data_IF_058748452864
#
_entry.id   IF_058748452864
#
_cell.length_a   1.000
_cell.length_b   1.000
_cell.length_c   1.000
_cell.angle_alpha   90.00
_cell.angle_beta   90.00
_cell.angle_gamma   90.00
#
_symmetry.space_group_name_H-M   'P 1'
#
loop_
_entity.id
_entity.type
_entity.pdbx_description
1 polymer ?
#
# COMPACT_ATOMS: atom_id res chain seq x y z
N UNK A 1 -10.75 -7.00 -26.63
CA UNK A 1 -10.00 -6.77 -25.79
C UNK A 1 -8.89 -5.76 -25.67
N UNK A 2 -8.89 -4.92 -24.73
CA UNK A 2 -7.87 -3.56 -24.81
C UNK A 2 -6.64 -4.42 -23.39
N UNK A 3 -5.43 -3.81 -24.35
CA UNK A 3 -4.15 -4.10 -23.48
C UNK A 3 -3.38 -2.74 -22.96
N UNK A 4 -3.19 -2.56 -22.29
CA UNK A 4 -2.44 -1.32 -21.50
C UNK A 4 -0.93 -1.57 -21.00
N UNK A 5 0.01 -1.45 -21.46
CA UNK A 5 1.56 -1.38 -20.98
C UNK A 5 1.56 -0.04 -19.74
N UNK A 6 1.87 -0.53 -18.52
CA UNK A 6 1.86 0.52 -17.47
C UNK A 6 2.79 0.83 -17.01
N UNK A 7 3.21 2.28 -16.56
CA UNK A 7 4.58 2.43 -16.28
C UNK A 7 3.91 3.01 -15.05
N UNK A 8 4.06 2.63 -13.62
CA UNK A 8 4.56 3.12 -12.30
C UNK A 8 5.26 4.21 -12.10
N UNK A 9 5.34 5.51 -11.12
CA UNK A 9 6.43 6.03 -10.86
C UNK A 9 6.36 6.27 -9.12
N UNK A 10 6.70 6.16 -8.52
CA UNK A 10 6.45 6.81 -6.87
C UNK A 10 7.21 7.71 -6.61
N UNK A 11 6.11 8.69 -6.49
CA UNK A 11 6.17 9.97 -5.41
C UNK A 11 6.69 10.14 -4.60
N UNK A 12 5.98 9.34 -3.63
CA UNK A 12 6.68 9.45 -2.17
C UNK A 12 7.04 7.61 -2.19
N UNK A 13 7.88 7.19 -0.56
CA UNK A 13 8.04 5.77 -0.78
C UNK A 13 7.00 4.94 -0.48
N UNK A 14 7.51 3.65 -0.92
CA UNK A 14 6.38 2.47 -1.00
C UNK A 14 6.76 1.32 -0.27
N UNK A 15 6.16 1.30 0.56
CA UNK A 15 6.20 -0.32 1.59
C UNK A 15 4.84 -0.77 1.46
N UNK A 16 5.06 -2.11 0.25
CA UNK A 16 4.22 -3.29 0.82
C UNK A 16 5.16 -4.28 1.36
N UNK A 17 4.52 -4.72 1.97
CA UNK A 17 4.73 -5.78 3.06
C UNK A 17 4.78 -7.22 2.76
N UNK A 18 6.10 -7.98 3.07
CA UNK A 18 5.87 -9.71 2.56
C UNK A 18 5.18 -10.52 3.68
N UNK A 19 4.81 -9.65 5.15
CA UNK A 19 4.79 -10.21 6.27
C UNK A 19 5.83 -10.59 7.40
N UNK A 20 7.31 -10.45 6.70
CA UNK A 20 8.14 -10.58 7.14
C UNK A 20 8.93 -9.65 8.30
N UNK A 21 9.32 -10.01 9.53
CA UNK A 21 9.82 -8.88 10.11
C UNK A 21 11.70 -9.41 10.30
N UNK A 22 12.46 -8.43 9.52
CA UNK A 22 13.65 -8.99 9.72
C UNK A 22 14.78 -8.47 11.18
N UNK A 23 15.78 -9.34 11.59
CA UNK A 23 15.83 -9.05 13.20
C UNK A 23 17.48 -8.89 12.40
N UNK A 24 17.83 -7.35 13.83
CA UNK A 24 19.46 -7.35 13.78
C UNK A 24 20.28 -8.33 14.18
N UNK A 25 21.37 -8.71 13.53
CA UNK A 25 22.34 -9.62 14.16
C UNK A 25 21.96 -11.04 12.78
N UNK A 26 20.36 -11.25 13.36
CA UNK A 26 20.37 -12.56 12.62
C UNK A 26 20.03 -12.51 11.22
N UNK A 27 19.14 -11.77 10.62
CA UNK A 27 18.53 -11.18 9.39
C UNK A 27 19.34 -10.26 8.33
N UNK A 28 19.82 -9.20 8.87
CA UNK A 28 20.67 -7.95 8.74
C UNK A 28 21.99 -7.31 9.91
N UNK A 29 22.72 -6.79 9.09
CA UNK A 29 23.80 -6.18 9.73
C UNK A 29 23.79 -4.23 9.49
N UNK A 30 23.48 -3.48 10.21
CA UNK A 30 23.69 -1.99 9.71
C UNK A 30 24.86 -0.97 10.22
N UNK A 31 25.43 -0.20 9.31
CA UNK A 31 26.13 0.65 9.92
C UNK A 31 24.89 2.40 9.87
N UNK A 32 25.17 3.10 10.59
CA UNK A 32 24.82 4.44 10.57
C UNK A 32 24.05 4.99 8.81
N UNK A 33 24.50 4.43 8.27
CA UNK A 33 24.29 4.90 6.47
C UNK A 33 23.81 3.87 5.47
N UNK A 34 23.55 2.30 6.20
CA UNK A 34 22.93 1.53 5.18
C UNK A 34 22.93 -0.15 6.28
N UNK A 35 22.03 -0.57 5.58
CA UNK A 35 20.99 -2.09 6.07
C UNK A 35 21.81 -2.91 5.28
N UNK A 36 22.41 -3.86 5.42
CA UNK A 36 23.15 -4.92 4.59
C UNK A 36 22.24 -5.98 5.22
N UNK A 37 21.74 -6.87 4.03
CA UNK A 37 21.05 -8.46 4.29
C UNK A 37 21.68 -9.12 4.26
N UNK A 38 22.15 -10.08 5.34
CA UNK A 38 22.99 -11.40 5.41
C UNK A 38 22.45 -12.53 4.43
N UNK A 39 23.11 -13.15 3.89
CA UNK A 39 23.24 -14.35 3.67
C UNK A 39 23.45 -15.68 4.75
N UNK A 40 22.68 -15.65 5.51
CA UNK A 40 22.75 -16.56 6.14
C UNK A 40 23.53 -18.03 6.06
N UNK A 41 22.77 -18.60 5.00
CA UNK A 41 23.60 -19.71 4.45
C UNK A 41 24.64 -19.93 4.53
N UNK A 42 25.61 -18.70 3.57
CA UNK A 42 26.76 -18.74 3.32
C UNK A 42 27.99 -18.26 4.19
N UNK A 43 27.13 -17.25 5.28
CA UNK A 43 27.85 -17.11 6.85
C UNK A 43 27.39 -18.04 7.38
N UNK A 44 26.71 -19.48 7.82
CA UNK A 44 26.84 -20.60 8.59
C UNK A 44 27.84 -21.60 8.14
N UNK A 45 27.75 -21.81 6.53
CA UNK A 45 28.56 -22.46 6.09
C UNK A 45 30.08 -21.80 6.93
N UNK A 46 30.66 -20.73 6.42
CA UNK A 46 31.97 -20.21 6.09
C UNK A 46 32.29 -20.23 7.58
N UNK A 47 31.31 -19.51 8.45
CA UNK A 47 31.74 -19.64 10.23
C UNK A 47 31.42 -20.88 11.18
N UNK A 48 30.86 -22.25 10.35
CA UNK A 48 30.14 -23.60 11.25
C UNK A 48 31.10 -23.96 12.22
N UNK A 49 32.47 -23.89 12.30
CA UNK A 49 33.06 -24.00 13.67
C UNK A 49 33.37 -23.02 14.48
N UNK A 50 32.40 -21.92 14.28
CA UNK A 50 32.33 -20.66 15.37
C UNK A 50 30.93 -20.92 15.64
N UNK A 51 30.28 -21.95 15.00
CA UNK A 51 28.62 -22.02 15.76
C UNK A 51 28.42 -22.73 16.99
N UNK A 52 29.01 -22.35 17.87
CA UNK A 52 29.05 -22.96 19.11
C UNK A 52 27.97 -22.48 20.59
N UNK A 53 27.39 -23.53 21.30
CA UNK A 53 26.66 -22.92 21.72
C UNK A 53 27.34 -22.12 23.23
N UNK A 54 26.96 -20.70 23.51
CA UNK A 54 27.79 -20.60 24.87
C UNK A 54 27.11 -21.09 26.60
N UNK A 55 27.60 -20.28 26.94
CA UNK A 55 27.13 -20.89 28.67
C UNK A 55 25.78 -21.17 29.01
N UNK A 56 24.82 -20.16 28.26
CA UNK A 56 23.66 -20.27 28.29
C UNK A 56 22.57 -20.71 27.48
N UNK A 57 23.58 -21.81 26.77
CA UNK A 57 22.95 -21.98 25.66
C UNK A 57 22.45 -21.81 23.94
N UNK A 58 23.02 -20.62 24.23
CA UNK A 58 22.61 -20.28 23.02
C UNK A 58 23.47 -19.87 21.79
N UNK A 59 23.10 -19.86 20.42
CA UNK A 59 24.01 -19.63 19.74
C UNK A 59 24.27 -18.14 19.05
N UNK A 60 25.29 -18.00 18.50
CA UNK A 60 25.63 -16.70 18.12
C UNK A 60 24.80 -16.34 16.72
N UNK A 61 24.53 -15.05 16.86
CA UNK A 61 23.75 -15.05 15.57
C UNK A 61 24.75 -14.36 14.02
N UNK A 62 24.10 -15.17 13.16
CA UNK A 62 25.00 -14.89 12.23
C UNK A 62 26.09 -13.49 11.71
N UNK A 63 25.11 -12.34 11.83
CA UNK A 63 25.77 -11.22 11.82
C UNK A 63 26.61 -10.79 12.86
N UNK A 64 27.08 -11.32 14.11
CA UNK A 64 27.85 -11.15 15.23
C UNK A 64 29.20 -12.22 14.76
N UNK A 65 29.12 -13.02 14.10
CA UNK A 65 30.54 -14.06 13.24
C UNK A 65 30.92 -13.05 12.41
N UNK A 66 30.29 -12.22 11.87
CA UNK A 66 31.71 -11.18 11.02
C UNK A 66 32.19 -10.43 11.53
N UNK A 67 33.79 -10.19 10.90
CA UNK A 67 34.59 -9.03 11.27
C UNK A 67 34.39 -7.67 10.99
N UNK A 68 35.67 -6.78 10.15
CA UNK A 68 35.03 -5.90 9.51
C UNK A 68 35.90 -6.48 8.34
N UNK A 69 36.20 -7.33 8.34
CA UNK A 69 37.24 -7.30 6.61
C UNK A 69 35.74 -7.73 5.85
N UNK A 70 35.30 -9.29 6.70
CA UNK A 70 33.40 -9.34 6.06
C UNK A 70 32.77 -8.05 5.66
N UNK A 71 32.83 -7.14 5.78
CA UNK A 71 32.04 -6.48 5.29
C UNK A 71 32.10 -6.16 4.04
N UNK A 72 33.82 -6.26 3.70
CA UNK A 72 33.89 -6.40 1.82
C UNK A 72 33.67 -7.66 1.13
N UNK A 73 33.19 -8.62 1.52
CA UNK A 73 32.82 -10.35 1.15
C UNK A 73 31.50 -9.72 0.56
N UNK A 74 30.85 -9.66 -0.70
CA UNK A 74 29.70 -9.61 -0.85
C UNK A 74 29.05 -10.78 -1.03
N UNK A 75 29.22 -11.82 -0.90
CA UNK A 75 28.62 -13.22 -1.14
C UNK A 75 28.01 -13.29 0.58
N UNK A 76 28.16 -12.63 1.35
CA UNK A 76 27.80 -12.82 2.49
C UNK A 76 26.72 -12.15 2.82
N UNK A 77 26.29 -11.30 1.84
CA UNK A 77 25.36 -10.24 1.60
C UNK A 77 24.44 -10.35 0.76
N UNK A 78 23.17 -10.98 0.91
CA UNK A 78 22.06 -10.69 -0.40
C UNK A 78 21.98 -9.50 -1.22
N UNK A 79 21.74 -8.51 -0.08
CA UNK A 79 21.84 -7.49 -0.72
C UNK A 79 22.22 -5.79 0.70
N UNK A 80 22.34 -4.65 0.10
CA UNK A 80 22.82 -3.65 0.71
C UNK A 80 22.14 -2.39 0.17
N UNK A 81 21.58 -1.83 1.45
CA UNK A 81 20.36 -0.44 1.10
C UNK A 81 20.90 0.56 2.07
N UNK A 82 20.52 1.63 1.12
CA UNK A 82 20.55 2.88 1.96
C UNK A 82 19.63 3.37 3.30
N UNK A 83 20.06 3.92 4.49
CA UNK A 83 19.33 4.14 5.60
C UNK A 83 19.65 2.94 6.54
N UNK A 84 19.46 3.22 7.62
CA UNK A 84 19.16 2.29 9.19
C UNK A 84 18.20 2.68 9.85
N UNK A 85 18.17 0.87 10.47
CA UNK A 85 17.32 1.00 12.04
C UNK A 85 17.63 1.94 12.71
N UNK A 86 16.86 3.04 13.63
CA UNK A 86 17.39 3.72 14.38
C UNK A 86 17.99 3.33 15.69
N UNK A 87 17.26 1.91 16.30
CA UNK A 87 18.30 1.62 17.10
C UNK A 87 19.22 0.22 16.80
N UNK A 88 20.04 0.53 17.18
CA UNK A 88 21.54 -0.66 17.20
C UNK A 88 21.41 -1.24 17.69
N UNK A 89 20.14 -2.03 18.68
CA UNK A 89 20.27 -3.21 19.54
C UNK A 89 19.98 -4.05 18.47
N UNK A 90 20.68 -5.42 19.43
CA UNK A 90 20.72 -6.27 18.79
C UNK A 90 18.96 -7.35 18.44
N UNK A 91 18.65 -6.49 18.52
CA UNK A 91 16.93 -6.95 18.42
C UNK A 91 16.20 -6.24 17.57
N UNK A 92 16.92 -5.02 16.69
CA UNK A 92 15.97 -4.30 16.28
C UNK A 92 15.13 -4.60 14.71
N UNK A 93 13.64 -4.62 14.93
CA UNK A 93 13.01 -5.59 14.11
C UNK A 93 13.02 -4.25 12.64
N UNK A 94 12.74 -4.54 11.63
CA UNK A 94 12.87 -3.91 10.45
C UNK A 94 12.04 -4.97 9.48
N UNK A 95 10.83 -4.32 9.26
CA UNK A 95 9.93 -4.96 8.15
C UNK A 95 10.64 -4.91 6.28
N UNK A 96 9.94 -6.18 5.97
CA UNK A 96 10.61 -6.28 4.60
C UNK A 96 9.91 -5.45 3.77
N UNK A 97 9.89 -5.14 2.62
CA UNK A 97 9.46 -5.44 1.60
C UNK A 97 9.13 -6.23 0.85
N UNK A 98 7.76 -6.01 -0.23
CA UNK A 98 7.97 -7.79 -1.06
C UNK A 98 8.98 -7.49 -1.98
N UNK A 99 9.53 -8.56 -2.39
CA UNK A 99 10.42 -8.27 -3.67
C UNK A 99 10.28 -10.73 -4.33
N UNK A 100 10.86 -10.05 -5.24
CA UNK A 100 10.87 -11.61 -6.19
C UNK A 100 12.16 -12.44 -5.83
N UNK A 101 12.20 -13.99 -6.21
CA UNK A 101 12.56 -14.86 -5.84
C UNK A 101 14.11 -14.14 -5.61
N UNK A 102 15.02 -13.44 -6.73
CA UNK A 102 15.61 -12.73 -6.88
C UNK A 102 16.72 -11.30 -6.12
N UNK A 103 15.15 -11.00 -4.74
CA UNK A 103 15.42 -10.02 -4.01
C UNK A 103 15.32 -8.67 -4.21
N UNK A 104 14.58 -8.59 -5.98
CA UNK A 104 14.48 -7.58 -6.47
C UNK A 104 12.96 -6.74 -6.12
N UNK A 105 12.52 -5.62 -5.58
CA UNK A 105 11.33 -5.68 -4.91
C UNK A 105 10.50 -4.83 -6.14
N UNK A 106 9.03 -5.41 -6.19
CA UNK A 106 7.83 -5.45 -6.96
C UNK A 106 7.07 -4.57 -6.45
N UNK A 107 5.97 -4.06 -7.38
CA UNK A 107 4.53 -4.11 -6.61
C UNK A 107 3.44 -5.58 -7.15
N UNK A 108 2.97 -5.74 -6.08
CA UNK A 108 1.84 -6.83 -6.90
C UNK A 108 0.86 -6.21 -7.63
N UNK A 109 0.78 -7.32 -8.64
CA UNK A 109 -0.92 -6.67 -9.21
C UNK A 109 -1.50 -6.38 -8.57
N UNK A 110 -2.05 -7.37 -7.73
CA UNK A 110 -3.03 -7.11 -6.55
C UNK A 110 -2.81 -5.62 -5.89
N UNK A 111 -1.92 -5.28 -5.02
CA UNK A 111 -2.34 -4.14 -4.55
C UNK A 111 -2.38 -2.67 -5.60
N UNK A 112 -2.19 -2.57 -6.77
CA UNK A 112 -2.33 -1.77 -7.34
C UNK A 112 -3.69 -1.86 -8.30
N UNK A 113 -4.17 -2.88 -7.84
CA UNK A 113 -5.63 -3.54 -8.67
C UNK A 113 -6.66 -3.53 -7.66
N UNK A 114 -6.13 -3.51 -6.20
CA UNK A 114 -6.87 -3.39 -4.74
C UNK A 114 -7.01 -1.68 -4.88
N UNK A 115 -6.11 -0.92 -4.56
CA UNK A 115 -6.32 0.75 -4.65
C UNK A 115 -7.37 1.35 -6.32
N UNK A 116 -6.93 0.56 -7.64
CA UNK A 116 -8.41 0.66 -8.58
C UNK A 116 -9.69 0.56 -8.10
N UNK A 117 -9.32 -0.69 -7.57
CA UNK A 117 -11.22 -1.16 -6.83
C UNK A 117 -11.54 -0.30 -6.08
N UNK A 118 -10.90 0.50 -4.49
CA UNK A 118 -11.22 1.12 -3.92
C UNK A 118 -11.73 2.84 -4.73
N UNK A 119 -11.17 3.34 -5.39
CA UNK A 119 -11.11 4.14 -6.54
C UNK A 119 -12.67 3.67 -6.91
N UNK A 120 -12.69 2.79 -7.77
CA UNK A 120 -13.82 2.30 -8.42
C UNK A 120 -15.29 2.66 -7.62
N UNK A 121 -14.86 1.57 -6.19
CA UNK A 121 -15.62 1.64 -5.41
C UNK A 121 -16.45 2.89 -4.96
N UNK A 122 -15.71 3.44 -4.64
CA UNK A 122 -15.77 5.32 -4.12
C UNK A 122 -16.59 6.05 -5.08
N UNK A 123 -16.42 5.93 -6.24
CA UNK A 123 -17.32 6.27 -7.44
C UNK A 123 -18.64 5.92 -7.94
N UNK A 124 -18.41 4.50 -7.50
CA UNK A 124 -19.79 3.90 -7.47
C UNK A 124 -20.75 3.70 -6.56
N UNK A 125 -20.26 4.12 -5.03
CA UNK A 125 -20.96 4.43 -3.85
C UNK A 125 -21.73 5.83 -4.29
N UNK A 126 -20.87 6.69 -4.81
CA UNK A 126 -21.73 7.99 -5.12
C UNK A 126 -22.90 8.03 -6.35
N UNK A 127 -22.48 7.20 -7.88
CA UNK A 127 -23.55 7.40 -8.52
C UNK A 127 -24.73 6.81 -7.96
N UNK A 128 -25.06 5.00 -7.42
CA UNK A 128 -25.50 4.78 -7.21
C UNK A 128 -26.32 4.88 -5.64
N UNK A 129 -26.07 5.90 -5.64
CA UNK A 129 -26.46 6.81 -4.07
C UNK A 129 -26.79 5.75 -2.46
N UNK A 130 -25.99 5.15 -2.90
CA UNK A 130 -25.76 3.89 -1.87
C UNK A 130 -25.42 4.95 -0.26
N UNK A 131 -25.89 3.76 0.29
CA UNK A 131 -25.96 4.41 2.08
C UNK A 131 -25.30 3.11 2.83
N UNK A 132 -24.42 3.97 4.19
CA UNK A 132 -23.82 3.05 4.87
C UNK A 132 -24.68 1.62 5.22
N UNK A 133 -26.16 2.59 5.61
CA UNK A 133 -27.04 2.04 6.23
C UNK A 133 -27.51 0.57 5.66
N UNK A 134 -27.26 0.28 4.11
CA UNK A 134 -26.83 -1.22 3.67
C UNK A 134 -26.21 -2.29 4.42
N UNK A 135 -25.13 -1.82 5.46
CA UNK A 135 -23.96 -2.57 5.97
C UNK A 135 -25.01 -3.61 6.85
N UNK A 136 -24.66 -4.45 7.05
CA UNK A 136 -25.08 -6.10 7.87
C UNK A 136 -24.17 -6.07 8.88
N UNK A 137 -24.24 -5.30 10.28
CA UNK A 137 -23.96 -5.53 11.17
C UNK A 137 -23.59 -6.98 11.85
N UNK A 138 -24.96 -7.45 11.48
CA UNK A 138 -24.60 -9.46 12.26
C UNK A 138 -23.63 -9.73 11.81
N UNK A 139 -22.78 -9.68 10.41
CA UNK A 139 -21.82 -10.24 10.30
C UNK A 139 -20.88 -9.89 10.69
N UNK A 140 -19.91 -10.97 10.72
CA UNK A 140 -18.04 -10.47 11.08
C UNK A 140 -17.15 -9.76 10.36
N UNK A 141 -16.40 -9.11 11.30
CA UNK A 141 -16.04 -8.28 10.28
C UNK A 141 -15.49 -8.42 8.56
N UNK A 142 -14.75 -10.06 8.74
CA UNK A 142 -14.30 -9.90 6.94
C UNK A 142 -15.51 -10.13 6.15
N UNK A 143 -16.82 -9.88 6.55
CA UNK A 143 -17.87 -10.59 5.70
C UNK A 143 -18.71 -8.49 5.70
N UNK A 144 -18.65 -7.67 6.82
CA UNK A 144 -19.59 -6.45 6.70
C UNK A 144 -20.07 -6.32 5.88
N UNK A 145 -18.89 -6.26 5.00
CA UNK A 145 -18.82 -4.81 3.23
C UNK A 145 -19.12 -5.91 2.35
N UNK A 146 -19.50 -7.15 2.12
CA UNK A 146 -19.78 -7.79 1.22
C UNK A 146 -21.09 -7.41 0.26
N UNK A 147 -22.19 -7.17 1.35
CA UNK A 147 -23.51 -6.51 0.58
C UNK A 147 -23.06 -5.60 -0.28
N UNK A 148 -22.42 -4.52 0.27
CA UNK A 148 -21.76 -2.78 -0.74
C UNK A 148 -20.98 -3.45 -2.08
N UNK A 149 -20.08 -4.57 -1.58
CA UNK A 149 -18.92 -4.94 -2.53
C UNK A 149 -20.25 -5.60 -3.48
N UNK A 150 -21.34 -6.71 -3.37
CA UNK A 150 -21.97 -7.46 -4.09
C UNK A 150 -23.09 -6.62 -5.39
N UNK A 151 -22.98 -5.01 -4.86
CA UNK A 151 -23.63 -4.32 -5.39
C UNK A 151 -23.26 -3.43 -6.18
N UNK A 152 -22.13 -3.16 -6.27
CA UNK A 152 -21.15 -2.34 -6.64
C UNK A 152 -20.23 -3.02 -7.82
N UNK A 153 -19.58 -4.28 -7.62
CA UNK A 153 -18.72 -5.15 -8.30
C UNK A 153 -19.62 -6.63 -8.87
N UNK A 154 -21.40 -7.00 -8.44
CA UNK A 154 -21.39 -8.21 -8.88
C UNK A 154 -21.61 -9.43 -7.43
N UNK A 155 -22.85 -10.21 -7.97
CA UNK A 155 -23.10 -10.94 -6.89
C UNK A 155 -22.29 -11.91 -6.37
N UNK A 156 -21.20 -12.17 -6.91
CA UNK A 156 -19.85 -13.30 -6.18
C UNK A 156 -18.73 -13.11 -7.14
N UNK A 157 -17.98 -13.93 -7.14
CA UNK A 157 -16.39 -13.96 -7.63
C UNK A 157 -16.57 -14.33 -9.15
N UNK A 158 -17.78 -14.91 -9.76
CA UNK A 158 -17.36 -15.46 -11.26
C UNK A 158 -19.03 -14.11 -11.85
N UNK A 159 -19.72 -13.13 -11.38
CA UNK A 159 -20.32 -12.17 -11.98
C UNK A 159 -19.83 -11.07 -11.44
N UNK A 160 -18.05 -10.69 -10.62
CA UNK A 160 -17.64 -9.31 -10.08
C UNK A 160 -16.97 -9.11 -11.70
N UNK A 161 -17.17 -7.83 -11.90
CA UNK A 161 -16.73 -6.62 -12.39
C UNK A 161 -15.32 -6.94 -12.77
N UNK A 162 -14.18 -6.85 -11.35
CA UNK A 162 -13.29 -6.95 -11.22
C UNK A 162 -12.47 -7.88 -11.79
N UNK A 163 -13.09 -9.56 -12.46
CA UNK A 163 -12.62 -10.23 -13.31
C UNK A 163 -12.67 -9.86 -14.72
N UNK A 164 -12.89 -8.62 -15.01
CA UNK A 164 -12.23 -7.59 -16.59
C UNK A 164 -11.39 -7.21 -16.61
N UNK A 165 -10.74 -6.58 -15.43
CA UNK A 165 -9.77 -6.25 -14.73
C UNK A 165 -8.68 -7.25 -14.64
N UNK A 166 -7.20 -7.16 -15.36
CA UNK A 166 -6.30 -8.06 -15.15
C UNK A 166 -5.32 -6.91 -15.17
N UNK A 167 -4.47 -7.37 -14.05
CA UNK A 167 -3.29 -6.15 -13.29
C UNK A 167 -2.44 -7.50 -13.17
N UNK A 168 -1.26 -7.19 -14.24
CA UNK A 168 0.28 -8.07 -13.96
C UNK A 168 0.89 -7.46 -12.96
N UNK A 169 1.82 -7.98 -12.25
CA UNK A 169 2.81 -7.64 -11.02
C UNK A 169 3.70 -6.61 -11.91
N UNK A 170 3.95 -5.52 -11.27
CA UNK A 170 5.23 -4.74 -11.70
C UNK A 170 6.89 -4.67 -11.22
N UNK A 171 7.36 -4.93 -12.26
CA UNK A 171 8.72 -5.35 -12.09
C UNK A 171 9.56 -4.22 -12.08
N UNK A 172 10.96 -4.01 -11.42
CA UNK A 172 11.29 -2.40 -11.41
C UNK A 172 12.08 -2.37 -12.43
N UNK A 173 12.13 -1.19 -12.94
CA UNK A 173 12.53 -0.52 -14.05
C UNK A 173 14.52 -1.09 -14.16
N UNK A 174 14.78 -0.93 -15.13
CA UNK A 174 16.13 -1.14 -15.11
C UNK A 174 17.35 -0.75 -14.67
N UNK A 175 17.36 0.48 -14.39
CA UNK A 175 18.12 1.40 -13.74
C UNK A 175 18.36 1.12 -12.00
N UNK A 176 16.99 0.28 -11.54
CA UNK A 176 17.07 -0.62 -10.17
C UNK A 176 17.07 -2.26 -10.76
N UNK A 177 17.11 -2.85 -11.36
CA UNK A 177 16.96 -4.10 -11.90
C UNK A 177 18.62 -4.82 -11.20
N UNK A 178 18.19 -5.24 -9.70
CA UNK A 178 19.36 -6.25 -8.54
C UNK A 178 18.35 -5.83 -7.74
N UNK A 179 19.49 -7.23 -6.83
CA UNK A 179 19.05 -7.25 -5.74
C UNK A 179 18.78 -5.83 -4.43
N UNK A 180 17.61 -5.52 -3.99
CA UNK A 180 17.66 -4.36 -3.19
C UNK A 180 17.95 -3.21 -3.73
N UNK A 181 17.72 -3.31 -5.34
CA UNK A 181 17.48 -1.90 -6.31
C UNK A 181 16.83 -1.29 -5.65
N UNK A 182 16.70 -0.30 -5.30
CA UNK A 182 15.22 0.58 -5.51
C UNK A 182 14.92 1.07 -4.17
N UNK A 183 15.21 0.01 -3.38
CA UNK A 183 15.21 0.14 -1.86
C UNK A 183 15.59 1.52 -0.86
N UNK A 184 15.53 1.90 0.00
CA UNK A 184 15.76 2.28 1.25
C UNK A 184 15.23 1.90 2.73
N UNK A 185 15.74 2.21 3.64
CA UNK A 185 14.76 1.95 4.90
C UNK A 185 14.79 3.20 5.54
N UNK A 186 13.39 3.03 5.69
CA UNK A 186 12.66 4.54 6.59
C UNK A 186 12.18 3.76 7.83
N UNK A 187 11.82 5.29 8.75
CA UNK A 187 11.70 5.01 10.17
C UNK A 187 10.19 6.05 9.86
N UNK A 188 9.39 5.10 10.13
CA UNK A 188 8.04 5.91 10.17
C UNK A 188 7.12 5.76 11.52
N UNK A 189 6.75 6.95 12.19
CA UNK A 189 6.04 7.18 12.69
C UNK A 189 4.35 7.24 12.89
N UNK A 190 3.82 6.57 13.55
CA UNK A 190 2.42 6.86 13.39
C UNK A 190 1.93 7.75 14.86
N UNK A 191 1.39 8.77 13.91
CA UNK A 191 1.00 10.19 14.77
C UNK A 191 -0.42 10.49 14.58
N UNK A 192 -0.80 11.11 15.46
CA UNK A 192 -2.26 11.98 15.93
C UNK A 192 -2.04 13.33 16.01
N UNK A 193 -2.94 13.98 16.34
CA UNK A 193 -3.28 15.26 16.66
C UNK A 193 -2.16 15.60 18.39
N UNK A 194 -2.48 14.29 19.21
CA UNK A 194 -1.86 14.81 20.59
C UNK A 194 -0.64 14.09 20.80
N UNK A 195 -0.59 12.82 19.88
CA UNK A 195 0.72 11.95 20.58
C UNK A 195 1.40 11.38 19.05
N UNK A 196 2.55 10.71 19.24
CA UNK A 196 3.06 9.85 18.14
C UNK A 196 3.56 8.79 19.23
N UNK A 197 3.90 7.40 18.17
CA UNK A 197 4.57 6.50 18.54
C UNK A 197 5.58 6.46 18.55
N UNK A 198 6.38 5.23 18.75
CA UNK A 198 7.53 4.37 18.82
C UNK A 198 7.52 4.01 17.03
N UNK A 199 8.65 4.76 16.44
CA UNK A 199 8.68 4.20 15.30
C UNK A 199 8.97 2.64 15.22
N UNK A 200 8.30 2.82 13.36
CA UNK A 200 8.67 1.32 12.72
C UNK A 200 9.40 1.56 11.95
N UNK A 201 10.44 0.78 11.83
CA UNK A 201 11.48 0.85 10.59
C UNK A 201 11.18 0.21 9.56
N UNK A 202 11.28 0.46 8.37
CA UNK A 202 10.91 -0.46 7.10
C UNK A 202 11.80 -0.26 5.90
N UNK A 203 11.80 -1.30 5.00
CA UNK A 203 12.07 -1.31 3.76
C UNK A 203 10.82 -0.29 3.00
N UNK A 204 11.59 0.20 1.98
CA UNK A 204 10.77 1.22 0.96
C UNK A 204 11.28 1.08 -0.30
N UNK A 205 10.60 1.04 -1.23
CA UNK A 205 11.03 1.86 -2.47
C UNK A 205 10.87 2.91 -2.18
N UNK A 206 12.23 3.69 -2.94
CA UNK A 206 12.67 5.60 -2.85
C UNK A 206 11.60 5.58 -3.69
N UNK A 207 11.06 7.09 -3.28
CA UNK A 207 10.74 8.30 -4.42
C UNK A 207 11.64 8.17 -6.42
N UNK A 208 10.55 8.24 -6.82
CA UNK A 208 11.61 8.41 -8.62
C UNK A 208 11.99 7.46 -9.17
N UNK A 209 11.39 6.23 -8.39
CA UNK A 209 11.76 4.99 -8.93
C UNK A 209 10.70 4.17 -10.38
N UNK A 210 10.97 3.78 -10.84
CA UNK A 210 10.04 3.56 -12.08
C UNK A 210 9.87 1.91 -12.41
N UNK A 211 8.83 1.54 -12.06
CA UNK A 211 8.29 -0.30 -12.46
C UNK A 211 7.09 0.34 -13.54
N UNK A 212 7.37 -1.32 -14.40
CA UNK A 212 6.55 -1.34 -15.42
C UNK A 212 5.50 -2.74 -15.18
N UNK A 213 4.35 -2.75 -15.92
CA UNK A 213 3.58 -3.80 -15.86
C UNK A 213 2.33 -3.36 -17.08
N UNK A 214 1.78 -4.43 -16.73
CA UNK A 214 0.26 -4.37 -17.59
C UNK A 214 -0.85 -4.60 -17.51
N UNK A 215 -1.77 -3.88 -18.16
CA UNK A 215 -3.46 -3.70 -17.35
C UNK A 215 -3.63 -4.50 -18.68
N UNK A 216 -4.79 -5.49 -18.65
CA UNK A 216 -5.95 -5.66 -19.65
C UNK A 216 -6.96 -5.72 -19.33
N UNK A 217 -7.77 -5.18 -19.87
CA UNK A 217 -9.40 -4.99 -20.06
C UNK A 217 -9.89 -5.93 -21.10
N UNK A 218 -10.35 -7.00 -20.49
CA UNK A 218 -11.08 -7.95 -21.10
C UNK A 218 -12.55 -7.67 -21.43
N UNK A 219 -12.77 -7.28 -22.57
CA UNK A 219 -13.71 -6.72 -23.47
C UNK A 219 -15.26 -8.05 -24.15
N UNK A 220 -14.31 -9.34 -23.45
CA UNK A 220 -15.65 -10.70 -23.72
C UNK A 220 -16.60 -10.47 -22.91
N UNK A 221 -16.09 -10.19 -21.83
CA UNK A 221 -17.12 -9.91 -20.32
C UNK A 221 -17.88 -8.70 -20.26
N UNK A 222 -17.75 -7.43 -21.20
CA UNK A 222 -17.73 -5.61 -21.31
C UNK A 222 -18.18 -5.89 -22.98
N UNK A 223 -19.07 -6.47 -23.60
CA UNK A 223 -19.31 -6.12 -24.68
C UNK A 223 -20.41 -4.82 -24.95
N UNK A 224 -20.23 -4.50 -26.04
CA UNK A 224 -20.35 -2.81 -25.95
C UNK A 224 -21.79 -3.16 -26.47
N UNK A 225 -23.21 -2.34 -25.55
CA UNK A 225 -24.68 -2.15 -25.64
C UNK A 225 -25.04 -2.36 -27.34
N UNK A 226 -24.06 -1.51 -28.31
CA UNK A 226 -23.83 -1.62 -29.39
C UNK A 226 -23.46 -3.15 -30.43
N UNK A 227 -23.75 -4.09 -29.66
CA UNK A 227 -23.33 -5.40 -30.28
C UNK A 227 -24.45 -6.28 -29.44
N UNK A 228 -25.39 -6.14 -30.81
CA UNK A 228 -26.35 -7.35 -30.77
C UNK A 228 -26.18 -8.67 -31.31
N UNK A 229 -24.94 -9.60 -30.75
CA UNK A 229 -24.71 -11.04 -30.97
C UNK A 229 -25.55 -11.83 -29.65
N UNK A 230 -26.23 -12.74 -30.26
CA UNK A 230 -26.32 -14.05 -29.16
C UNK A 230 -25.95 -13.96 -27.82
N UNK A 231 -24.63 -13.94 -28.33
CA UNK A 231 -23.19 -13.92 -27.14
C UNK A 231 -23.23 -12.64 -25.96
N UNK A 232 -23.12 -11.65 -27.05
CA UNK A 232 -22.82 -10.05 -26.18
C UNK A 232 -24.89 -9.80 -25.25
N UNK A 233 -25.91 -10.41 -26.12
CA UNK A 233 -27.20 -10.35 -25.54
C UNK A 233 -26.82 -11.29 -23.93
N UNK A 234 -26.54 -12.38 -23.78
CA UNK A 234 -26.70 -13.34 -23.11
C UNK A 234 -25.38 -13.34 -21.83
N UNK A 235 -24.33 -12.91 -22.94
CA UNK A 235 -23.50 -11.96 -21.11
C UNK A 235 -23.87 -10.69 -20.37
N UNK A 236 -24.32 -9.54 -21.42
CA UNK A 236 -24.97 -8.70 -20.34
C UNK A 236 -26.16 -9.28 -19.39
N UNK A 237 -27.44 -10.21 -20.25
CA UNK A 237 -27.87 -10.54 -19.30
C UNK A 237 -27.35 -11.15 -18.16
N UNK A 238 -26.44 -11.96 -17.81
CA UNK A 238 -25.97 -12.86 -17.11
C UNK A 238 -24.85 -12.29 -16.08
N UNK A 239 -24.33 -11.37 -16.32
CA UNK A 239 -22.88 -10.44 -15.41
C UNK A 239 -23.70 -9.37 -15.31
N UNK A 240 -24.99 -8.35 -16.13
CA UNK A 240 -24.97 -7.45 -15.23
C UNK A 240 -24.49 -6.19 -15.29
N UNK A 241 -23.26 -5.99 -15.95
CA UNK A 241 -21.94 -5.21 -15.96
C UNK A 241 -22.41 -3.49 -16.42
N UNK A 242 -23.87 -3.47 -17.03
CA UNK A 242 -24.31 -2.73 -17.88
C UNK A 242 -24.34 -1.29 -17.72
N UNK A 243 -24.85 -1.30 -16.50
CA UNK A 243 -24.36 0.09 -15.44
C UNK A 243 -23.11 0.51 -15.30
N UNK A 244 -21.76 0.20 -15.51
CA UNK A 244 -20.68 -0.16 -14.87
C UNK A 244 -19.65 -0.46 -16.10
N UNK A 245 -19.47 -0.59 -16.79
CA UNK A 245 -18.94 -0.35 -18.53
C UNK A 245 -18.18 0.39 -18.24
N UNK A 246 -18.66 1.84 -18.07
CA UNK A 246 -17.92 2.99 -18.43
C UNK A 246 -16.62 3.52 -17.25
N UNK A 247 -16.66 2.37 -16.10
CA UNK A 247 -15.83 2.91 -14.90
C UNK A 247 -14.50 2.11 -15.44
N UNK A 248 -14.64 1.19 -16.32
CA UNK A 248 -13.04 0.94 -16.22
C UNK A 248 -12.16 1.45 -17.56
N UNK A 249 -13.38 2.36 -18.42
CA UNK A 249 -12.51 3.04 -19.39
C UNK A 249 -12.14 4.24 -18.67
N UNK A 250 -12.44 4.50 -17.27
CA UNK A 250 -12.43 6.26 -16.92
C UNK A 250 -11.47 5.53 -15.84
N UNK A 251 -11.23 5.14 -15.55
CA UNK A 251 -9.49 4.06 -14.10
C UNK A 251 -9.17 5.30 -13.69
N UNK A 252 -8.16 6.39 -14.77
CA UNK A 252 -7.84 7.27 -14.68
C UNK A 252 -8.07 8.31 -13.63
N UNK A 253 -9.23 8.72 -14.66
CA UNK A 253 -10.22 10.10 -14.65
C UNK A 253 -10.68 9.60 -12.68
N UNK A 254 -11.53 8.60 -12.42
CA UNK A 254 -11.87 7.93 -11.51
C UNK A 254 -11.17 8.10 -9.95
N UNK A 255 -9.82 7.52 -10.42
CA UNK A 255 -8.41 6.87 -9.41
C UNK A 255 -7.89 8.64 -9.06
N UNK A 256 -7.81 9.63 -9.89
CA UNK A 256 -6.91 10.72 -9.78
C UNK A 256 -8.27 11.24 -8.81
N UNK A 257 -9.66 11.78 -9.08
CA UNK A 257 -10.74 12.16 -8.38
C UNK A 257 -10.81 11.63 -6.84
N UNK A 258 -10.97 10.41 -6.76
CA UNK A 258 -10.72 9.91 -5.39
C UNK A 258 -9.66 10.48 -4.78
N UNK A 259 -7.95 10.20 -5.38
CA UNK A 259 -6.67 10.70 -4.81
C UNK A 259 -7.12 12.25 -4.31
N UNK A 260 -7.49 12.90 -5.37
CA UNK A 260 -7.76 14.66 -5.34
C UNK A 260 -8.34 14.65 -4.16
N UNK A 261 -9.45 14.15 -3.39
CA UNK A 261 -10.56 14.08 -2.36
C UNK A 261 -9.75 13.90 -1.43
N UNK A 262 -9.18 12.93 -1.33
CA UNK A 262 -8.22 12.10 -0.35
C UNK A 262 -7.24 13.67 0.08
N UNK A 263 -6.68 13.98 -0.90
CA UNK A 263 -5.26 14.97 -0.25
C UNK A 263 -6.40 15.71 0.49
N UNK A 264 -7.07 16.92 -0.27
CA UNK A 264 -7.89 17.96 0.33
C UNK A 264 -8.08 17.42 1.77
N UNK A 265 -8.53 16.37 2.29
CA UNK A 265 -8.48 15.80 3.99
C UNK A 265 -6.98 16.04 4.23
N UNK A 266 -6.18 15.46 3.35
CA UNK A 266 -5.09 15.20 3.85
C UNK A 266 -4.30 16.63 4.74
N UNK A 267 -4.49 17.32 3.25
CA UNK A 267 -3.83 18.95 4.06
C UNK A 267 -4.95 19.89 5.21
N UNK A 268 -6.29 19.59 5.35
CA UNK A 268 -7.14 19.51 6.13
C UNK A 268 -6.08 19.16 7.63
N UNK A 269 -6.26 17.99 7.73
CA UNK A 269 -5.49 17.29 8.82
C UNK A 269 -4.20 17.87 8.90
N UNK A 270 -3.09 17.82 8.04
CA UNK A 270 -2.04 17.93 8.79
C UNK A 270 -1.79 19.17 8.90
N UNK A 271 -2.54 20.58 8.54
CA UNK A 271 -2.72 21.58 8.85
C UNK A 271 -3.13 22.33 10.34
N UNK A 272 -2.97 21.17 10.83
CA UNK A 272 -3.64 21.26 12.51
C UNK A 272 -3.13 20.30 13.34
N UNK A 273 -1.69 19.89 12.90
CA UNK A 273 -0.41 19.20 13.55
C UNK A 273 0.74 19.98 13.36
N UNK A 274 0.89 20.20 15.04
CA UNK A 274 2.22 20.56 15.11
C UNK A 274 3.50 19.77 14.44
N UNK A 275 4.36 20.45 14.00
CA UNK A 275 5.35 19.89 13.15
C UNK A 275 4.69 19.39 11.76
N UNK A 276 3.43 19.77 11.42
CA UNK A 276 3.19 18.99 10.10
C UNK A 276 2.79 20.35 8.78
N UNK A 277 3.57 21.36 9.23
CA UNK A 277 3.59 22.27 8.03
C UNK A 277 4.60 21.72 6.45
N UNK A 278 5.24 21.03 6.68
CA UNK A 278 6.31 20.20 5.47
C UNK A 278 5.16 19.44 4.47
N UNK A 279 4.36 18.52 5.28
CA UNK A 279 3.54 17.35 5.01
C UNK A 279 2.02 18.26 4.35
N UNK A 280 2.09 19.28 5.01
CA UNK A 280 0.77 19.98 4.49
C UNK A 280 1.22 21.02 3.29
N UNK A 281 2.64 21.50 2.71
CA UNK A 281 3.04 21.83 1.88
C UNK A 281 3.09 21.08 0.91
N UNK A 282 3.77 19.65 1.15
CA UNK A 282 3.90 18.71 0.06
C UNK A 282 1.91 18.30 -0.74
N UNK A 283 1.02 17.97 0.20
CA UNK A 283 -0.14 17.90 -0.32
C UNK A 283 -0.56 18.94 -0.71
N UNK A 284 -0.33 19.87 -0.06
CA UNK A 284 -0.88 21.09 -1.33
C UNK A 284 -0.23 21.95 -2.43
N UNK A 285 0.99 21.03 -2.74
CA UNK A 285 1.99 21.07 -4.33
C UNK A 285 1.01 19.60 -4.98
N UNK A 286 0.75 18.52 -4.30
CA UNK A 286 0.31 17.70 -4.74
C UNK A 286 -1.02 17.64 -5.12
N UNK A 287 -1.95 18.52 -4.71
CA UNK A 287 -3.18 18.57 -5.03
C UNK A 287 -3.46 19.60 -6.45
N UNK A 288 -2.29 20.63 -6.55
CA UNK A 288 -2.00 21.01 -7.29
C UNK A 288 -1.32 20.06 -8.73
N UNK A 289 -1.19 19.37 -9.05
CA UNK A 289 -0.90 18.20 -9.67
C UNK A 289 -2.27 17.64 -10.93
N UNK A 290 -2.49 18.36 -11.90
CA UNK A 290 -2.97 18.41 -13.06
C UNK A 290 -1.87 16.58 -13.86
N UNK A 291 -2.94 15.58 -14.12
CA UNK A 291 -2.37 14.50 -14.40
C UNK A 291 -3.18 14.26 -15.91
N UNK A 292 -2.64 13.78 -16.92
CA UNK A 292 -2.98 13.42 -18.84
C UNK A 292 -4.28 12.56 -18.16
N UNK A 293 -4.86 12.23 -18.85
CA UNK A 293 -6.20 11.34 -19.24
C UNK A 293 -5.90 10.13 -19.26
N UNK A 294 -4.48 9.66 -19.59
CA UNK A 294 -4.21 8.38 -19.16
C UNK A 294 -3.08 7.99 -18.25
N UNK A 295 -3.57 8.80 -17.09
CA UNK A 295 -2.12 8.96 -15.96
C UNK A 295 -3.31 9.36 -15.05
N UNK A 296 -3.20 8.32 -14.22
CA UNK A 296 -3.86 7.61 -12.44
C UNK A 296 -2.92 8.58 -11.43
N UNK A 297 -3.14 9.22 -10.26
CA UNK A 297 -2.84 9.42 -9.23
C UNK A 297 -3.49 8.82 -8.23
N UNK A 298 -2.60 7.63 -7.35
CA UNK A 298 -3.17 6.63 -6.32
C UNK A 298 -1.83 6.87 -5.28
N UNK A 299 -3.00 6.28 -4.41
CA UNK A 299 -1.84 6.13 -2.93
C UNK A 299 -1.90 4.48 -2.93
N UNK A 300 -0.84 3.37 -2.73
CA UNK A 300 -0.69 2.07 -1.91
C UNK A 300 0.60 1.99 -1.07
N UNK A 301 -0.11 0.59 -0.78
CA UNK A 301 0.81 -0.23 0.55
C UNK A 301 0.81 0.44 1.72
N UNK A 302 1.30 0.00 2.72
CA UNK A 302 1.23 0.12 4.05
C UNK A 302 0.75 1.77 4.63
N UNK A 303 1.27 2.64 3.53
CA UNK A 303 1.33 3.88 4.05
C UNK A 303 0.02 4.55 3.89
N UNK A 304 -1.11 3.88 3.11
CA UNK A 304 -2.57 4.39 2.65
C UNK A 304 -3.18 4.42 3.90
N UNK A 305 -3.16 3.27 4.82
CA UNK A 305 -3.93 3.55 6.30
C UNK A 305 -5.78 3.37 5.78
N UNK A 306 -6.67 3.01 6.72
CA UNK A 306 -7.96 2.50 6.73
C UNK A 306 -8.72 2.90 5.56
N UNK A 307 -8.46 4.91 5.85
CA UNK A 307 -9.24 5.77 4.86
C UNK A 307 -8.84 6.10 3.44
N UNK A 308 -7.24 5.16 2.99
CA UNK A 308 -7.70 5.44 1.83
C UNK A 308 -7.68 3.91 1.39
N UNK A 309 -7.88 2.88 1.95
CA UNK A 309 -8.10 1.35 1.96
C UNK A 309 -9.36 0.82 1.80
N UNK A 310 -10.78 1.86 2.13
CA UNK A 310 -12.10 1.98 2.03
C UNK A 310 -12.18 3.50 1.15
N UNK A 311 -13.74 3.33 1.10
CA UNK A 311 -14.47 5.08 1.18
C UNK A 311 -14.87 5.29 1.89
N UNK A 312 -14.18 5.72 3.24
CA UNK A 312 -14.42 5.76 4.00
C UNK A 312 -14.88 7.15 4.64
N UNK A 313 -14.77 7.82 4.10
CA UNK A 313 -14.97 9.25 4.40
C UNK A 313 -16.83 9.29 3.83
N UNK A 314 -17.06 8.53 2.76
CA UNK A 314 -18.47 8.10 2.44
C UNK A 314 -19.35 7.46 3.31
N UNK A 315 -18.57 6.62 4.20
CA UNK A 315 -19.50 6.00 4.87
C UNK A 315 -19.70 6.67 6.56
N UNK A 316 -18.81 7.70 6.19
CA UNK A 316 -18.77 9.01 7.56
C UNK A 316 -20.10 9.56 7.64
N UNK A 317 -20.64 9.92 6.53
CA UNK A 317 -21.61 10.81 6.12
C UNK A 317 -22.71 10.84 7.11
N UNK A 318 -22.81 9.15 7.64
CA UNK A 318 -23.87 9.09 8.34
C UNK A 318 -23.59 8.53 9.84
N UNK A 319 -22.65 10.17 10.98
CA UNK A 319 -21.71 9.84 12.26
C UNK A 319 -22.51 8.66 13.11
N UNK A 320 -23.80 8.56 12.80
CA UNK A 320 -24.21 7.55 14.01
C UNK A 320 -24.43 6.29 13.59
N UNK A 321 -24.38 6.10 12.31
CA UNK A 321 -24.57 4.80 12.14
C UNK A 321 -22.80 4.01 11.98
N UNK A 322 -21.84 5.16 11.51
CA UNK A 322 -20.36 4.74 11.30
C UNK A 322 -20.34 4.91 13.02
N UNK A 323 -20.44 5.04 13.90
CA UNK A 323 -20.43 5.03 15.47
C UNK A 323 -20.74 3.56 15.64
N UNK A 324 -21.83 3.39 15.13
CA UNK A 324 -22.16 1.49 15.74
C UNK A 324 -20.56 0.38 15.16
N UNK A 325 -20.45 0.81 13.49
CA UNK A 325 -19.37 0.24 12.38
C UNK A 325 -18.48 0.10 13.84
N UNK A 326 -17.98 1.71 14.62
CA UNK A 326 -16.73 1.38 15.30
C UNK A 326 -16.85 0.42 16.42
N UNK A 327 -18.01 1.06 17.03
CA UNK A 327 -18.15 0.00 18.47
C UNK A 327 -18.64 -1.34 18.14
N UNK A 328 -19.54 -1.85 16.88
CA UNK A 328 -19.50 -3.16 16.61
C UNK A 328 -17.93 -4.27 16.38
N UNK A 329 -17.40 -3.64 15.44
CA UNK A 329 -15.93 -3.98 15.23
C UNK A 329 -14.80 -3.28 15.73
N UNK A 330 -15.21 -2.96 17.15
CA UNK A 330 -14.01 -2.52 17.65
C UNK A 330 -12.46 -1.49 16.79
N UNK A 331 -13.39 -1.19 16.40
CA UNK A 331 -12.16 -0.27 15.37
C UNK A 331 -11.15 0.99 15.41
N UNK A 332 -11.15 1.39 17.21
CA UNK A 332 -10.67 2.46 18.04
C UNK A 332 -10.39 1.64 18.85
N UNK A 333 -8.99 2.34 19.20
CA UNK A 333 -8.78 1.75 20.73
C UNK A 333 -9.46 2.81 21.51
N UNK A 334 -9.44 2.24 22.87
CA UNK A 334 -10.41 3.54 23.78
C UNK A 334 -9.25 3.95 24.61
N UNK A 335 -9.94 5.78 24.73
CA UNK A 335 -8.94 6.82 25.33
C UNK A 335 -7.88 6.32 26.07
N UNK A 336 -7.00 7.23 26.45
CA UNK A 336 -6.02 6.67 27.42
C UNK A 336 -6.21 7.11 28.73
N UNK A 337 -7.86 8.31 28.51
CA UNK A 337 -8.68 8.47 29.84
C UNK A 337 -9.72 7.55 29.83
N UNK A 338 -10.11 6.68 29.27
CA UNK A 338 -10.94 5.48 29.46
C UNK A 338 -12.24 6.10 28.88
N UNK A 339 -12.57 7.53 28.30
CA UNK A 339 -13.94 8.00 28.07
C UNK A 339 -14.14 7.16 26.87
N UNK A 340 -14.99 6.71 26.48
CA UNK A 340 -15.88 6.60 25.58
C UNK A 340 -15.77 7.02 23.75
N UNK A 341 -15.67 7.12 22.99
CA UNK A 341 -15.85 7.85 21.88
C UNK A 341 -16.91 7.91 21.91
N UNK A 342 -17.08 9.00 21.27
CA UNK A 342 -18.78 10.20 20.54
C UNK A 342 -18.97 10.05 19.05
N UNK A 343 -20.03 9.74 18.69
CA UNK A 343 -20.55 10.36 16.88
C UNK A 343 -20.04 11.16 16.80
N UNK A 344 -19.26 11.07 15.43
CA UNK A 344 -18.53 12.51 15.05
C UNK A 344 -17.11 12.75 15.88
N UNK A 345 -16.68 11.93 16.40
CA UNK A 345 -15.25 11.72 16.67
C UNK A 345 -14.63 11.48 15.38
N UNK A 346 -13.45 12.19 15.29
CA UNK A 346 -12.47 11.90 13.96
C UNK A 346 -12.17 10.80 14.02
N UNK A 347 -12.16 9.87 12.45
CA UNK A 347 -11.76 8.46 12.19
C UNK A 347 -11.07 8.19 10.57
N UNK A 348 -10.16 7.69 10.76
CA UNK A 348 -9.40 7.10 11.67
C UNK A 348 -8.42 8.34 12.65
N UNK A 349 -8.06 8.10 13.85
CA UNK A 349 -7.49 9.29 14.36
C UNK A 349 -5.98 9.50 14.04
N UNK A 350 -5.40 8.54 13.50
CA UNK A 350 -3.86 8.66 12.93
C UNK A 350 -3.77 8.45 11.91
N UNK A 351 -2.54 8.33 11.42
CA UNK A 351 -1.58 8.66 10.04
C UNK A 351 -0.14 8.05 10.13
N UNK A 352 0.48 7.16 9.19
CA UNK A 352 1.74 7.36 9.18
C UNK A 352 2.50 8.57 8.38
N UNK A 353 3.58 8.42 8.82
CA UNK A 353 4.77 9.66 8.28
C UNK A 353 6.13 9.48 8.49
N UNK A 354 6.88 9.36 7.40
CA UNK A 354 8.58 9.14 7.38
C UNK A 354 8.79 9.96 8.46
N UNK A 355 9.79 10.03 8.93
CA UNK A 355 10.49 10.86 9.98
C UNK A 355 11.76 10.74 9.88
N UNK A 356 12.49 12.03 10.29
CA UNK A 356 13.72 11.93 10.20
C UNK A 356 14.20 12.93 11.25
N UNK A 357 15.33 13.19 11.77
CA UNK A 357 16.10 13.82 12.91
C UNK A 357 15.20 15.79 12.86
N UNK A 358 14.83 15.93 11.63
CA UNK A 358 14.46 17.46 11.56
C UNK A 358 12.46 17.13 11.63
N UNK A 359 12.18 15.55 11.93
CA UNK A 359 10.92 15.50 12.33
C UNK A 359 10.25 14.91 11.45
N UNK A 360 9.00 15.56 10.98
CA UNK A 360 7.92 15.05 9.89
C UNK A 360 8.75 14.86 8.50
N UNK A 361 9.18 14.41 8.07
CA UNK A 361 10.00 14.55 6.61
C UNK A 361 8.85 14.08 5.22
N UNK A 362 7.93 12.60 5.05
CA UNK A 362 7.17 12.66 3.48
C UNK A 362 5.95 11.62 4.37
N UNK A 363 4.92 11.74 3.51
CA UNK A 363 3.89 10.30 3.40
C UNK A 363 4.28 9.36 2.75
N UNK A 364 3.82 8.30 2.94
CA UNK A 364 4.07 7.21 1.95
C UNK A 364 2.89 6.75 1.44
N UNK A 365 3.44 6.23 0.14
CA UNK A 365 2.45 5.20 -0.97
C UNK A 365 1.89 6.27 -2.23
N UNK A 366 2.44 7.28 -2.28
CA UNK A 366 1.77 8.09 -3.52
C UNK A 366 2.80 7.64 -4.62
N UNK A 367 1.81 7.62 -5.72
CA UNK A 367 1.93 6.90 -7.30
C UNK A 367 1.84 8.03 -7.91
N UNK A 368 2.16 7.85 -9.66
CA UNK A 368 1.34 7.65 -10.71
C UNK A 368 1.90 7.09 -11.61
N UNK A 369 0.53 6.23 -12.18
CA UNK A 369 0.06 5.72 -13.11
C UNK A 369 -0.08 5.72 -14.16
N UNK A 370 0.84 5.64 -15.53
CA UNK A 370 0.35 5.93 -16.61
C UNK A 370 0.35 4.57 -17.62
N UNK A 371 -0.85 4.82 -18.35
CA UNK A 371 -1.66 4.04 -19.39
C UNK A 371 -1.38 4.15 -20.41
N UNK A 372 -0.20 3.21 -21.39
CA UNK A 372 -0.27 3.07 -22.95
C UNK A 372 -1.21 1.91 -23.72
N UNK A 373 -2.00 2.72 -24.33
CA UNK A 373 -2.23 1.46 -24.88
C UNK A 373 -1.74 0.79 -25.93
N UNK A 374 -1.47 -0.70 -26.23
CA UNK A 374 -0.59 -0.98 -27.30
C UNK A 374 -1.85 -1.48 -28.14
N UNK A 375 -1.37 -0.24 -29.32
CA UNK A 375 -2.30 -0.15 -30.45
C UNK A 375 -1.85 -2.05 -31.13
N UNK A 376 -3.01 -2.12 -31.73
CA UNK A 376 -2.76 -3.95 -32.18
C UNK A 376 -3.07 -4.22 -33.72
#
# INVERSE_FOLDING_TARGET
>A
MTMYDVKLTTITPVHIGDGTTLHNKFDFVENRQSTSRLNEDTIMEKYSSRLVPGRDGSYPAPGALLSADDMNDARLFRYTIPGAPRSLKGYSELKSCIKDVYDRPYIPGSSLKGSIRTALAWAGFQEEHLSAGSIDLGKPKAWTGQGLEKELFGRDSNHSLMRALQVSDLAIGAGNDRPGGGLRVYNVQVITHKSQSSPVELEGIKPEVELAGTIKIDGSLLPPPTDTSAYAMKVRRELGFEKHTVWLGSICEIATRNSKERISRLVKWFSTVEGGERLTRFYSGLAKVEVGKNVALLQLGWGTGWDGMTFGALLQKDPAFFEQIVQRYKMAMRSKTGLPRRAGDAFPKSRRVIVNETGYFAPLGWVMVEFKERKS
#
